data_IF_101873882105
#
_entry.id   IF_101873882105
#
_cell.length_a   1.000
_cell.length_b   1.000
_cell.length_c   1.000
_cell.angle_alpha   90.00
_cell.angle_beta   90.00
_cell.angle_gamma   90.00
#
_symmetry.space_group_name_H-M   'P 1'
#
loop_
_entity.id
_entity.type
_entity.pdbx_description
1 polymer ?
#
# COMPACT_ATOMS: atom_id res chain seq x y z
N UNK A 1 17.03 11.33 -5.88
CA UNK A 1 15.80 11.10 -7.11
C UNK A 1 14.50 10.66 -6.02
N UNK A 2 14.22 9.78 -4.81
CA UNK A 2 13.01 10.00 -4.44
C UNK A 2 12.85 11.54 -3.89
N UNK A 3 13.96 12.28 -3.00
CA UNK A 3 13.21 13.54 -2.20
C UNK A 3 12.97 14.50 -3.40
N UNK A 4 13.83 14.71 -4.71
CA UNK A 4 13.41 15.32 -5.89
C UNK A 4 12.27 15.33 -6.32
N UNK A 5 11.87 13.98 -6.67
CA UNK A 5 9.89 13.67 -7.15
C UNK A 5 9.44 14.23 -5.96
N UNK A 6 9.26 14.15 -4.88
CA UNK A 6 8.63 14.46 -3.95
C UNK A 6 9.00 15.77 -4.02
N UNK A 7 9.51 17.04 -3.96
CA UNK A 7 9.68 18.28 -4.00
C UNK A 7 8.70 18.64 -5.44
N UNK A 8 9.14 17.92 -6.44
CA UNK A 8 8.51 18.26 -7.41
C UNK A 8 7.02 18.21 -7.71
N UNK A 9 6.75 17.16 -7.35
CA UNK A 9 5.43 16.56 -7.66
C UNK A 9 3.98 16.89 -6.64
N UNK A 10 4.66 17.42 -5.20
CA UNK A 10 3.74 17.17 -4.26
C UNK A 10 2.49 18.57 -4.37
N UNK A 11 3.21 19.60 -4.77
CA UNK A 11 2.73 20.79 -5.14
C UNK A 11 1.31 21.04 -6.30
N UNK A 12 1.60 19.73 -7.37
CA UNK A 12 0.85 19.54 -8.20
C UNK A 12 -0.37 18.88 -7.56
N UNK A 13 -0.07 17.58 -6.76
CA UNK A 13 -0.98 16.79 -6.14
C UNK A 13 -1.94 17.40 -4.87
N UNK A 14 -0.97 18.20 -4.65
CA UNK A 14 -2.01 18.98 -3.22
C UNK A 14 -2.95 20.16 -3.55
N UNK A 15 -2.66 20.59 -5.16
CA UNK A 15 -3.73 21.73 -6.13
C UNK A 15 -4.81 20.62 -6.54
N UNK A 16 -4.51 19.49 -7.13
CA UNK A 16 -5.45 18.15 -7.32
C UNK A 16 -6.55 17.99 -6.33
N UNK A 17 -6.14 18.40 -4.71
CA UNK A 17 -6.54 17.45 -3.50
C UNK A 17 -6.10 16.22 -3.27
N UNK A 18 -5.01 15.92 -4.19
CA UNK A 18 -4.71 14.09 -3.32
C UNK A 18 -3.99 14.21 -2.27
N UNK A 19 -4.29 13.43 -1.49
CA UNK A 19 -3.70 13.65 -0.11
C UNK A 19 -2.54 12.25 -0.39
N UNK A 20 -1.91 12.53 0.40
CA UNK A 20 -0.46 11.80 0.36
C UNK A 20 -0.70 11.04 1.37
N UNK A 21 0.17 9.52 1.28
CA UNK A 21 0.20 8.55 2.80
C UNK A 21 1.37 7.90 2.31
N UNK A 22 2.19 7.17 3.07
CA UNK A 22 3.04 6.57 3.00
C UNK A 22 3.52 5.61 3.87
N UNK A 23 3.72 3.93 3.21
CA UNK A 23 4.00 2.83 4.61
C UNK A 23 5.02 2.27 4.06
N UNK A 24 5.53 1.56 5.16
CA UNK A 24 6.88 0.51 5.21
C UNK A 24 7.62 1.56 6.36
N UNK A 25 8.64 1.04 6.17
CA UNK A 25 10.06 1.15 7.36
C UNK A 25 10.55 2.22 6.84
N UNK A 26 10.04 3.60 7.04
CA UNK A 26 10.43 4.95 6.67
C UNK A 26 11.52 5.39 7.49
N UNK A 27 12.05 4.94 8.96
CA UNK A 27 12.68 5.27 9.22
C UNK A 27 14.42 4.47 8.12
N UNK A 28 14.32 3.36 7.28
CA UNK A 28 15.15 3.38 6.83
C UNK A 28 15.51 4.20 5.70
N UNK A 29 14.85 5.07 5.13
CA UNK A 29 15.07 6.10 4.14
C UNK A 29 16.18 7.32 4.75
N UNK A 30 16.68 7.23 3.78
CA UNK A 30 18.13 8.71 3.83
C UNK A 30 17.50 9.93 4.34
N UNK A 31 18.00 10.56 5.13
CA UNK A 31 17.70 11.73 6.04
C UNK A 31 16.96 12.65 5.76
N UNK A 32 17.17 13.11 4.38
CA UNK A 32 16.95 14.11 3.24
C UNK A 32 15.69 14.26 3.18
N UNK A 33 15.50 12.22 2.33
CA UNK A 33 14.16 11.81 1.72
C UNK A 33 13.16 11.57 2.64
N UNK A 34 13.60 11.66 3.72
CA UNK A 34 12.44 11.16 4.86
C UNK A 34 11.91 12.34 4.94
N UNK A 35 12.97 13.91 5.30
CA UNK A 35 11.92 15.16 5.41
C UNK A 35 11.46 15.49 4.32
N UNK A 36 11.72 15.16 2.77
CA UNK A 36 10.64 15.38 2.11
C UNK A 36 9.79 14.96 1.63
N UNK A 37 9.96 13.44 2.40
CA UNK A 37 8.61 12.50 2.42
C UNK A 37 7.33 13.27 3.26
N UNK A 38 7.87 13.74 4.95
CA UNK A 38 6.92 14.64 6.10
C UNK A 38 6.27 15.82 5.54
N UNK A 39 7.56 16.43 4.86
CA UNK A 39 6.76 17.75 4.64
C UNK A 39 5.71 17.67 3.72
N UNK A 40 6.09 16.36 2.65
CA UNK A 40 4.84 15.93 1.53
C UNK A 40 3.54 15.89 2.54
N UNK A 41 3.35 14.83 3.08
CA UNK A 41 2.68 14.50 4.34
C UNK A 41 1.88 15.18 4.90
N UNK A 42 2.69 16.43 5.47
CA UNK A 42 2.13 17.17 5.74
C UNK A 42 0.96 18.20 5.01
N UNK A 43 1.85 19.01 3.78
CA UNK A 43 1.37 19.71 3.48
C UNK A 43 -0.38 19.16 2.74
N UNK A 44 0.33 17.86 2.51
CA UNK A 44 -1.52 16.92 1.54
C UNK A 44 -2.55 16.75 3.18
N UNK A 45 -2.41 16.92 4.36
CA UNK A 45 -2.78 16.08 5.41
C UNK A 45 -4.45 16.11 5.54
N UNK A 46 -4.92 17.58 4.55
CA UNK A 46 -6.20 18.25 4.80
C UNK A 46 -6.61 17.69 3.68
N UNK A 47 -6.13 17.08 2.55
CA UNK A 47 -6.85 16.80 0.83
C UNK A 47 -7.70 15.48 0.99
N UNK A 48 -8.70 15.24 0.15
CA UNK A 48 -9.93 14.69 0.60
C UNK A 48 -10.19 13.76 -0.53
N UNK A 49 -9.69 14.90 -2.00
CA UNK A 49 -10.29 13.78 -3.30
C UNK A 49 -9.69 12.09 -3.60
N UNK A 50 -8.53 12.16 -3.09
CA UNK A 50 -7.80 10.51 -3.67
C UNK A 50 -6.45 10.41 -2.31
N UNK A 51 -6.69 9.20 -2.08
CA UNK A 51 -5.42 8.99 -1.10
C UNK A 51 -5.08 8.41 -1.86
N UNK A 52 -3.09 8.88 -2.06
CA UNK A 52 -2.07 8.09 -2.93
C UNK A 52 -1.41 7.31 -1.57
N UNK A 53 -1.24 6.62 -1.68
CA UNK A 53 -0.47 5.84 -0.45
C UNK A 53 0.84 5.16 -1.20
N UNK A 54 2.33 5.58 -0.74
CA UNK A 54 3.49 4.90 -1.19
C UNK A 54 4.23 4.07 -0.20
N UNK A 55 4.49 3.04 -0.89
CA UNK A 55 4.89 1.89 -0.38
C UNK A 55 6.53 1.99 -0.42
N UNK A 56 7.15 2.34 0.94
CA UNK A 56 8.41 3.11 0.87
C UNK A 56 9.20 1.49 1.49
N UNK A 57 10.44 1.25 1.14
CA UNK A 57 11.18 0.23 2.13
C UNK A 57 10.06 -0.85 3.00
N UNK A 58 9.57 -0.97 1.57
CA UNK A 58 7.94 -2.04 2.01
C UNK A 58 8.67 -3.50 1.54
N UNK A 59 8.15 -4.35 2.55
CA UNK A 59 7.54 -5.82 1.81
C UNK A 59 6.90 -6.36 2.93
N UNK A 60 5.54 -7.01 2.27
CA UNK A 60 4.45 -7.82 3.04
C UNK A 60 4.85 -8.96 4.34
N UNK A 61 6.26 -9.72 4.00
CA UNK A 61 6.74 -10.18 4.53
C UNK A 61 6.72 -9.12 5.88
N UNK A 62 8.25 -8.29 5.66
CA UNK A 62 8.50 -7.31 6.35
C UNK A 62 7.44 -6.85 7.84
N UNK A 63 6.13 -6.41 6.88
CA UNK A 63 4.78 -5.73 7.84
C UNK A 63 4.48 -6.47 8.79
N UNK A 64 4.44 -8.25 8.11
CA UNK A 64 3.64 -9.21 9.32
C UNK A 64 4.77 -9.23 9.97
N UNK A 65 5.85 -9.51 10.22
CA UNK A 65 7.06 -9.35 11.65
C UNK A 65 6.74 -8.55 12.09
N UNK A 66 7.09 -7.28 11.78
CA UNK A 66 6.54 -5.82 12.18
C UNK A 66 5.35 -5.70 12.87
N UNK A 67 4.19 -6.58 12.32
CA UNK A 67 3.08 -6.46 13.18
C UNK A 67 3.00 -7.41 14.28
N UNK A 68 4.22 -8.47 14.27
CA UNK A 68 3.79 -9.92 14.99
C UNK A 68 4.60 -9.05 16.69
N UNK A 69 5.82 -8.53 15.74
CA UNK A 69 6.93 -7.49 17.46
C UNK A 69 5.99 -6.47 18.22
N UNK A 70 5.10 -5.81 17.60
CA UNK A 70 3.95 -5.09 17.93
C UNK A 70 2.99 -5.82 18.97
N UNK A 71 2.52 -6.79 18.68
CA UNK A 71 2.01 -7.52 19.49
C UNK A 71 2.42 -7.69 20.74
N UNK A 72 3.46 -8.38 20.86
CA UNK A 72 4.27 -8.73 21.44
C UNK A 72 5.16 -7.77 22.32
N UNK A 73 5.30 -6.74 21.47
CA UNK A 73 5.62 -5.28 23.05
C UNK A 73 4.58 -4.89 23.44
N UNK A 74 3.57 -4.85 23.10
CA UNK A 74 1.92 -4.43 23.42
C UNK A 74 1.62 -5.31 24.54
N UNK A 75 1.66 -6.60 24.41
CA UNK A 75 1.59 -7.92 25.96
C UNK A 75 2.11 -7.72 27.01
N UNK A 76 3.60 -7.29 26.69
CA UNK A 76 4.54 -7.16 27.64
C UNK A 76 4.38 -5.51 28.72
N UNK A 77 3.41 -5.01 27.78
CA UNK A 77 3.20 -3.49 28.84
C UNK A 77 1.93 -3.45 28.78
N UNK A 78 0.94 -4.59 28.03
CA UNK A 78 -0.32 -3.88 28.85
C UNK A 78 -0.82 -5.36 28.96
N UNK A 79 -0.76 -6.33 28.88
CA UNK A 79 -1.07 -7.77 28.74
C UNK A 79 -2.27 -7.97 27.93
N UNK A 80 -2.22 -8.30 27.27
CA UNK A 80 -3.37 -8.05 25.99
C UNK A 80 -3.92 -10.04 26.08
N UNK A 81 -5.10 -10.01 25.83
CA UNK A 81 -5.44 -11.38 25.26
C UNK A 81 -5.16 -11.50 24.10
N UNK A 82 -4.24 -12.37 24.11
CA UNK A 82 -3.90 -13.25 22.90
C UNK A 82 -4.70 -14.62 22.29
N UNK A 83 -5.82 -14.79 23.40
CA UNK A 83 -6.56 -15.78 22.58
C UNK A 83 -8.13 -15.05 21.63
N UNK A 84 -7.87 -13.60 22.06
CA UNK A 84 -8.63 -12.87 21.25
C UNK A 84 -8.34 -12.10 20.01
N UNK A 85 -6.67 -12.54 19.76
CA UNK A 85 -6.26 -12.31 18.40
C UNK A 85 -6.83 -12.57 17.29
N UNK A 86 -7.75 -12.11 16.05
CA UNK A 86 -8.00 -12.40 14.96
C UNK A 86 -7.93 -11.70 13.89
N UNK A 87 -8.09 -12.11 12.49
CA UNK A 87 -7.74 -11.63 11.42
C UNK A 87 -7.89 -10.08 11.65
N UNK A 88 -9.19 -9.48 12.26
CA UNK A 88 -9.52 -8.14 12.49
C UNK A 88 -8.50 -7.31 13.12
N UNK A 89 -8.23 -7.98 13.83
CA UNK A 89 -7.20 -7.22 15.47
C UNK A 89 -5.85 -7.24 15.05
N UNK A 90 -5.11 -8.32 13.97
CA UNK A 90 -4.06 -8.45 13.61
C UNK A 90 -3.81 -7.11 12.42
N UNK A 91 -5.27 -7.06 11.51
CA UNK A 91 -4.78 -5.55 10.74
C UNK A 91 -4.43 -4.13 11.65
N UNK A 92 -4.67 -4.14 12.86
CA UNK A 92 -4.60 -2.71 13.80
C UNK A 92 -2.89 -2.89 14.13
N UNK A 93 -2.51 -3.95 13.87
CA UNK A 93 -0.80 -4.01 13.98
C UNK A 93 -0.38 -3.75 12.68
N UNK A 94 -0.82 -3.79 11.55
CA UNK A 94 -0.48 -3.48 10.50
C UNK A 94 0.45 -2.27 10.24
N UNK A 95 0.85 -1.54 9.01
CA UNK A 95 2.14 -0.48 8.72
C UNK A 95 1.03 0.44 9.04
N UNK A 96 -0.56 0.48 8.21
CA UNK A 96 -1.29 1.42 8.17
C UNK A 96 -3.11 0.78 8.50
N UNK A 97 -3.23 0.55 9.51
CA UNK A 97 -4.79 -0.04 10.08
C UNK A 97 -5.95 0.83 9.17
N UNK A 98 -5.73 1.80 8.48
CA UNK A 98 -6.96 2.30 8.10
C UNK A 98 -6.69 2.36 6.38
N UNK A 99 -5.78 1.49 5.98
CA UNK A 99 -5.30 0.75 4.67
C UNK A 99 -6.72 0.13 3.70
N UNK A 100 -7.12 0.26 3.39
CA UNK A 100 -8.44 -0.85 3.14
C UNK A 100 -7.82 -1.73 2.14
N UNK A 101 -8.79 -2.67 1.69
CA UNK A 101 -8.08 -4.18 1.70
C UNK A 101 -8.45 -3.33 -0.06
N UNK A 102 -7.30 -3.63 -1.11
CA UNK A 102 -7.28 -3.25 -2.57
C UNK A 102 -8.52 -4.16 -2.74
N UNK A 103 -9.18 -3.36 -4.19
CA UNK A 103 -10.31 -4.20 -5.50
C UNK A 103 -9.28 -4.50 -6.24
N UNK A 104 -8.04 -4.41 -6.81
CA UNK A 104 -7.53 -5.06 -7.85
C UNK A 104 -6.09 -4.42 -7.62
N UNK A 105 -5.16 -5.13 -7.64
CA UNK A 105 -3.82 -5.81 -8.14
C UNK A 105 -3.63 -5.13 -9.89
N UNK A 106 -2.34 -4.62 -9.59
CA UNK A 106 -2.09 -4.43 -11.40
C UNK A 106 -0.85 -4.86 -11.44
N UNK A 107 -0.27 -5.82 -12.08
CA UNK A 107 1.29 -6.12 -11.87
C UNK A 107 1.66 -5.64 -13.37
N UNK A 108 2.62 -5.05 -13.70
CA UNK A 108 3.07 -4.23 -14.92
C UNK A 108 4.74 -5.38 -15.27
N UNK A 109 4.70 -5.51 -16.40
CA UNK A 109 6.03 -6.75 -16.84
C UNK A 109 6.30 -7.77 -16.05
N UNK A 110 4.99 -8.54 -16.43
CA UNK A 110 4.81 -9.87 -15.91
C UNK A 110 4.59 -10.70 -17.47
N UNK A 111 5.76 -10.82 -18.20
CA UNK A 111 5.97 -11.56 -19.15
C UNK A 111 6.26 -12.65 -18.64
N UNK A 112 5.90 -13.70 -19.18
CA UNK A 112 5.80 -14.73 -18.13
C UNK A 112 6.53 -15.32 -16.51
N UNK A 113 5.92 -14.66 -15.61
CA UNK A 113 5.98 -14.44 -14.37
C UNK A 113 4.75 -13.56 -13.49
N UNK A 114 3.90 -14.32 -13.87
CA UNK A 114 2.82 -14.16 -12.60
C UNK A 114 2.77 -14.60 -11.65
N UNK A 115 3.40 -13.57 -10.64
CA UNK A 115 3.31 -13.95 -9.73
C UNK A 115 2.93 -12.86 -8.42
N UNK A 116 2.74 -12.89 -7.54
CA UNK A 116 2.02 -12.37 -5.97
C UNK A 116 3.28 -11.06 -5.83
N UNK A 117 4.91 -11.32 -5.63
CA UNK A 117 5.34 -10.87 -5.30
C UNK A 117 5.41 -11.22 -3.49
N UNK A 118 6.45 -9.82 -2.82
CA UNK A 118 6.41 -9.53 -1.66
C UNK A 118 5.58 -7.98 -0.99
N UNK A 119 4.20 -7.96 -1.77
CA UNK A 119 3.58 -7.01 -2.10
C UNK A 119 2.35 -6.98 -1.54
N UNK A 120 1.75 -6.26 -0.20
CA UNK A 120 0.77 -6.46 0.33
C UNK A 120 0.45 -7.56 0.54
N UNK A 121 1.21 -8.20 1.22
CA UNK A 121 0.59 -10.14 1.49
C UNK A 121 -0.73 -9.72 1.92
N UNK A 122 -0.96 -9.56 3.32
CA UNK A 122 -1.99 -9.71 3.87
C UNK A 122 -3.20 -9.21 3.84
N UNK A 123 -3.13 -7.90 2.98
CA UNK A 123 -4.29 -7.37 2.36
C UNK A 123 -4.61 -7.99 1.04
N UNK A 124 -4.01 -8.34 0.30
CA UNK A 124 -4.40 -8.49 -0.73
C UNK A 124 -5.13 -10.15 -1.16
N UNK A 125 -5.69 -10.52 -0.08
CA UNK A 125 -6.26 -12.13 -0.22
C UNK A 125 -7.53 -12.34 -0.52
N UNK A 126 -8.56 -11.22 -1.12
CA UNK A 126 -9.42 -11.24 -1.86
C UNK A 126 -9.30 -10.59 -3.20
N UNK A 127 -8.12 -9.67 -3.35
CA UNK A 127 -8.15 -8.82 -4.37
C UNK A 127 -7.53 -9.27 -5.80
N UNK A 128 -8.41 -9.14 -6.68
CA UNK A 128 -8.44 -9.27 -8.45
C UNK A 128 -7.01 -8.64 -8.68
N UNK A 129 -6.95 -9.56 -9.31
CA UNK A 129 -5.09 -9.58 -9.87
C UNK A 129 -5.59 -9.00 -11.53
N UNK A 130 -4.62 -7.87 -12.11
CA UNK A 130 -4.51 -7.95 -13.60
C UNK A 130 -3.14 -8.34 -13.54
N UNK A 131 -2.63 -8.95 -14.51
CA UNK A 131 -1.14 -9.07 -14.82
C UNK A 131 -1.23 -8.38 -16.34
N UNK A 132 -0.35 -7.42 -16.85
CA UNK A 132 0.12 -7.33 -18.30
C UNK A 132 1.54 -7.26 -18.51
N UNK A 133 1.82 -7.43 -19.74
CA UNK A 133 3.17 -7.61 -20.03
C UNK A 133 3.94 -5.90 -20.51
N UNK A 134 3.27 -5.09 -20.32
CA UNK A 134 3.48 -3.74 -20.30
C UNK A 134 4.82 -3.27 -19.34
N UNK A 135 5.55 -2.98 -19.77
CA UNK A 135 6.77 -2.63 -18.31
C UNK A 135 5.90 -0.78 -17.87
N UNK A 136 6.27 -0.81 -16.55
CA UNK A 136 5.91 0.27 -15.64
C UNK A 136 5.88 1.68 -16.81
N UNK A 137 7.06 2.03 -17.26
CA UNK A 137 7.53 3.26 -17.97
C UNK A 137 6.16 3.70 -18.98
N UNK A 138 6.03 2.40 -19.84
CA UNK A 138 4.92 2.20 -20.98
C UNK A 138 3.27 2.13 -20.22
N UNK A 139 3.51 1.94 -19.23
CA UNK A 139 1.98 1.46 -18.60
C UNK A 139 1.40 2.90 -18.32
N UNK A 140 0.24 3.52 -19.55
CA UNK A 140 -0.12 4.77 -19.57
C UNK A 140 -1.66 4.87 -19.09
N UNK A 141 -2.33 5.66 -19.18
CA UNK A 141 -3.96 6.00 -19.12
C UNK A 141 -4.74 4.93 -19.82
N UNK A 142 -4.50 4.59 -21.32
CA UNK A 142 -5.22 3.46 -21.96
C UNK A 142 -4.43 1.97 -21.36
N UNK A 143 -3.47 1.93 -20.65
CA UNK A 143 -3.50 0.55 -19.99
C UNK A 143 -4.14 0.43 -19.11
N UNK A 144 -3.60 1.44 -17.84
CA UNK A 144 -4.97 1.47 -16.95
C UNK A 144 -6.89 1.48 -17.46
N UNK A 145 -6.82 2.24 -17.83
CA UNK A 145 -8.34 1.99 -18.44
C UNK A 145 -8.97 0.42 -18.83
N UNK A 146 -7.98 -0.15 -19.33
CA UNK A 146 -8.26 -1.43 -20.49
C UNK A 146 -8.46 -2.09 -18.80
N UNK A 147 -7.11 -2.36 -17.94
CA UNK A 147 -7.59 -2.97 -16.36
C UNK A 147 -8.30 -2.96 -15.86
N UNK A 148 -9.26 -1.63 -15.79
CA UNK A 148 -10.10 -1.55 -15.11
C UNK A 148 -11.83 -1.99 -15.67
N UNK A 149 -11.40 -1.73 -16.74
CA UNK A 149 -12.81 -2.24 -18.04
C UNK A 149 -13.16 -4.15 -17.77
N UNK A 150 -11.75 -4.59 -17.87
CA UNK A 150 -11.17 -6.45 -17.34
C UNK A 150 -12.05 -6.19 -16.10
N UNK A 151 -11.82 -5.50 -14.93
CA UNK A 151 -11.91 -5.96 -13.67
C UNK A 151 -13.18 -6.02 -13.29
N UNK A 152 -14.51 -4.74 -14.40
CA UNK A 152 -15.33 -4.51 -13.87
C UNK A 152 -15.98 -5.83 -14.58
N UNK A 153 -15.58 -6.28 -15.35
CA UNK A 153 -16.64 -7.37 -15.99
C UNK A 153 -16.30 -9.15 -15.24
N UNK A 154 -15.63 -9.15 -14.18
CA UNK A 154 -15.46 -10.00 -13.71
C UNK A 154 -16.54 -10.38 -12.21
N UNK A 155 -16.92 -11.65 -12.48
CA UNK A 155 -17.97 -11.82 -11.16
C UNK A 155 -17.31 -12.16 -10.10
N UNK A 156 -17.38 -11.29 -9.03
CA UNK A 156 -16.48 -11.38 -7.59
C UNK A 156 -17.59 -12.34 -6.72
N UNK A 157 -17.11 -13.59 -6.62
CA UNK A 157 -17.52 -14.78 -5.66
C UNK A 157 -16.67 -14.48 -4.52
N UNK A 158 -16.99 -13.59 -3.73
CA UNK A 158 -16.46 -14.06 -1.74
C UNK A 158 -16.92 -15.35 -1.50
N UNK A 159 -16.22 -16.28 -1.50
CA UNK A 159 -16.24 -17.38 -0.52
C UNK A 159 -17.28 -17.44 0.24
N UNK A 160 -18.62 -18.13 0.60
CA UNK A 160 -19.69 -18.67 0.68
C UNK A 160 -18.84 -20.04 1.92
N UNK A 161 -18.46 -20.18 2.98
CA UNK A 161 -18.48 -20.95 3.38
C UNK A 161 -19.52 -21.33 4.78
#
# INVERSE_FOLDING_TARGET
MLEEMLIKETPELHQKNVKMNAIGRLDDLYPKARKALQDSLDLTANNTDLVLTFCLSYGGRSEIIDAVKKIVQKDRTEHIDLDSLDETSMKSFLYDPSLPAPDLLIRTGAENRERISNFLLWQIAYTEIHFTKTLWPDFRKKEFVKAIEEFKKRERLFGRV
#
